data_IF_935767579004
#
_entry.id   IF_935767579004
#
_cell.length_a   1.000
_cell.length_b   1.000
_cell.length_c   1.000
_cell.angle_alpha   90.00
_cell.angle_beta   90.00
_cell.angle_gamma   90.00
#
_symmetry.space_group_name_H-M   'P 1'
#
loop_
_entity.id
_entity.type
_entity.pdbx_description
1 polymer ?
#
# COMPACT_ATOMS: atom_id res chain seq x y z
N UNK A 1 -26.81 -5.39 -5.65
CA UNK A 1 -26.75 -6.74 -6.14
C UNK A 1 -25.62 -6.26 -7.22
N UNK A 2 -24.22 -7.04 -6.39
CA UNK A 2 -23.06 -6.66 -6.74
C UNK A 2 -22.76 -7.74 -7.91
N UNK A 3 -22.78 -6.83 -9.15
CA UNK A 3 -22.29 -7.50 -10.21
C UNK A 3 -20.97 -7.23 -10.53
N UNK A 4 -19.27 -7.63 -10.05
CA UNK A 4 -17.76 -7.18 -10.00
C UNK A 4 -17.49 -8.78 -10.68
N UNK A 5 -17.88 -9.54 -11.76
CA UNK A 5 -16.95 -10.39 -12.07
C UNK A 5 -16.89 -9.93 -14.03
N UNK A 6 -15.62 -8.83 -13.52
CA UNK A 6 -15.32 -8.42 -15.04
C UNK A 6 -14.21 -9.20 -15.02
N UNK A 7 -13.84 -10.66 -15.53
CA UNK A 7 -13.35 -11.68 -15.87
C UNK A 7 -12.45 -11.37 -15.55
N UNK A 8 -12.39 -11.94 -13.55
CA UNK A 8 -10.99 -12.84 -12.98
C UNK A 8 -10.04 -13.00 -13.63
N UNK A 9 -10.14 -14.22 -14.61
CA UNK A 9 -9.21 -14.93 -15.00
C UNK A 9 -8.06 -13.77 -16.02
N UNK A 10 -8.70 -12.83 -16.60
CA UNK A 10 -7.92 -11.78 -17.16
C UNK A 10 -7.09 -10.72 -16.24
N UNK A 11 -7.52 -11.23 -14.99
CA UNK A 11 -7.28 -9.49 -14.34
C UNK A 11 -5.77 -10.32 -13.66
N UNK A 12 -6.13 -11.90 -13.29
CA UNK A 12 -4.76 -13.18 -12.84
C UNK A 12 -3.91 -12.90 -13.47
N UNK A 13 -3.86 -12.96 -14.92
CA UNK A 13 -3.25 -13.31 -16.07
C UNK A 13 -2.09 -12.33 -15.72
N UNK A 14 -2.82 -10.89 -15.99
CA UNK A 14 -2.09 -9.60 -16.06
C UNK A 14 -1.63 -9.28 -15.16
N UNK A 15 -2.04 -9.23 -13.67
CA UNK A 15 -1.29 -9.08 -12.46
C UNK A 15 -0.08 -9.81 -12.29
N UNK A 16 -0.33 -11.11 -12.77
CA UNK A 16 1.27 -12.28 -12.85
C UNK A 16 1.93 -11.89 -13.83
N UNK A 17 1.75 -11.91 -15.02
CA UNK A 17 2.41 -10.79 -15.73
C UNK A 17 3.29 -9.37 -15.35
N UNK A 18 2.74 -8.19 -14.43
CA UNK A 18 3.11 -7.36 -14.23
C UNK A 18 3.81 -7.55 -12.74
N UNK A 19 3.74 -8.74 -12.31
CA UNK A 19 4.40 -8.62 -11.01
C UNK A 19 6.13 -9.57 -11.50
N UNK A 20 5.90 -10.41 -12.16
CA UNK A 20 6.80 -10.58 -12.67
C UNK A 20 7.90 -10.28 -14.01
N UNK A 21 7.41 -9.47 -14.25
CA UNK A 21 8.17 -8.14 -15.10
C UNK A 21 8.34 -7.49 -13.90
N UNK A 22 8.20 -6.56 -13.19
CA UNK A 22 8.44 -5.60 -11.78
C UNK A 22 9.95 -6.58 -11.01
N UNK A 23 9.68 -8.14 -10.75
CA UNK A 23 10.78 -8.90 -10.41
C UNK A 23 11.64 -8.96 -11.14
N UNK A 24 11.78 -8.95 -12.32
CA UNK A 24 12.63 -9.86 -13.09
C UNK A 24 13.73 -8.67 -13.70
N UNK A 25 12.70 -7.28 -13.98
CA UNK A 25 13.34 -5.86 -14.56
C UNK A 25 14.18 -5.14 -13.82
N UNK A 26 13.27 -4.96 -12.12
CA UNK A 26 13.27 -3.70 -11.69
C UNK A 26 14.10 -4.69 -10.01
N UNK A 27 13.38 -5.45 -9.45
CA UNK A 27 13.95 -6.01 -8.28
C UNK A 27 14.90 -6.73 -7.97
N UNK A 28 15.53 -7.91 -9.09
CA UNK A 28 15.88 -8.71 -9.31
C UNK A 28 17.75 -7.63 -9.60
N UNK A 29 17.42 -7.18 -10.22
CA UNK A 29 18.57 -6.15 -10.64
C UNK A 29 19.29 -5.31 -9.81
N UNK A 30 18.57 -4.60 -9.09
CA UNK A 30 18.60 -3.56 -8.24
C UNK A 30 19.59 -4.47 -7.04
N UNK A 31 19.00 -5.61 -7.14
CA UNK A 31 19.42 -6.20 -5.70
C UNK A 31 20.28 -6.94 -5.71
N UNK A 32 20.52 -7.63 -7.11
CA UNK A 32 21.81 -8.78 -6.80
C UNK A 32 23.55 -7.96 -7.60
N UNK A 33 22.98 -6.58 -8.19
CA UNK A 33 24.14 -5.88 -8.52
C UNK A 33 24.48 -4.86 -7.69
N UNK A 34 26.29 -5.53 -7.20
CA UNK A 34 26.91 -5.48 -5.97
C UNK A 34 28.26 -4.77 -6.66
N UNK A 35 28.58 -3.79 -5.95
CA UNK A 35 29.92 -3.06 -6.41
C UNK A 35 30.66 -4.00 -5.98
N UNK A 36 32.23 -3.32 -5.92
CA UNK A 36 33.41 -3.89 -5.33
C UNK A 36 33.76 -4.44 -4.09
N UNK A 37 32.85 -3.31 -3.10
CA UNK A 37 32.61 -3.72 -1.66
C UNK A 37 31.18 -4.47 -1.37
N UNK A 38 30.90 -5.34 -1.96
CA UNK A 38 29.68 -6.15 -2.19
C UNK A 38 28.28 -6.15 -1.57
N UNK A 39 28.11 -4.18 -1.87
CA UNK A 39 27.19 -3.45 -1.69
C UNK A 39 26.35 -3.20 -2.91
N UNK A 40 25.12 -3.62 -2.86
CA UNK A 40 23.74 -3.22 -3.73
C UNK A 40 23.91 -1.77 -3.66
N UNK A 41 24.15 -0.56 -4.15
CA UNK A 41 23.57 0.96 -3.89
C UNK A 41 22.97 1.31 -4.51
N UNK A 42 22.33 0.61 -5.94
CA UNK A 42 21.15 1.35 -6.22
C UNK A 42 19.93 0.41 -5.06
N UNK A 43 19.72 -0.54 -4.74
CA UNK A 43 18.63 -1.01 -3.81
C UNK A 43 18.73 -0.02 -2.34
N UNK A 44 19.70 0.05 -1.95
CA UNK A 44 20.20 1.08 -0.84
C UNK A 44 19.28 2.47 -0.93
N UNK A 45 20.12 2.92 -1.98
CA UNK A 45 19.53 4.16 -2.53
C UNK A 45 17.46 4.20 -2.35
N UNK A 46 17.00 3.21 -3.37
CA UNK A 46 15.70 2.57 -3.75
C UNK A 46 14.96 2.63 -2.19
N UNK A 47 15.44 1.65 -0.83
CA UNK A 47 14.70 1.42 -0.18
C UNK A 47 14.92 3.04 1.27
N UNK A 48 16.16 4.15 1.00
CA UNK A 48 16.43 5.12 1.13
C UNK A 48 15.16 6.07 0.95
N UNK A 49 14.76 5.91 -0.56
CA UNK A 49 13.83 6.89 -1.20
C UNK A 49 12.85 6.23 -0.26
N UNK A 50 12.35 5.34 -0.09
CA UNK A 50 10.98 4.76 0.56
C UNK A 50 10.39 4.53 1.47
N UNK A 51 11.65 4.83 2.22
CA UNK A 51 11.12 5.18 4.19
C UNK A 51 10.99 6.92 4.00
N UNK A 52 11.68 8.02 3.02
CA UNK A 52 11.34 8.96 3.26
C UNK A 52 10.28 9.44 2.69
N UNK A 53 9.90 9.04 1.48
CA UNK A 53 8.51 9.03 0.81
C UNK A 53 7.47 8.83 1.83
N UNK A 54 7.48 7.57 1.81
CA UNK A 54 6.30 6.62 2.38
C UNK A 54 6.33 6.44 3.63
N UNK A 55 7.68 6.77 4.55
CA UNK A 55 7.22 6.04 6.28
C UNK A 55 6.47 6.54 6.93
N UNK A 56 5.75 8.33 6.57
CA UNK A 56 5.19 8.74 7.46
C UNK A 56 3.10 8.42 7.07
N UNK A 57 3.44 8.05 5.55
CA UNK A 57 1.84 7.55 5.16
C UNK A 57 1.51 6.23 5.37
N UNK A 58 2.72 5.34 5.29
CA UNK A 58 2.02 3.99 5.49
C UNK A 58 3.01 3.51 6.99
N UNK A 59 2.29 3.84 8.27
CA UNK A 59 2.89 3.72 9.56
C UNK A 59 1.62 2.96 9.99
N UNK A 60 1.88 1.89 10.94
CA UNK A 60 1.21 1.30 11.41
C UNK A 60 0.29 1.73 12.53
N UNK A 61 0.78 2.76 13.24
CA UNK A 61 -0.23 3.70 14.13
C UNK A 61 -0.71 4.45 13.54
N UNK A 62 -0.48 4.76 12.38
CA UNK A 62 -1.66 5.72 11.35
C UNK A 62 -2.49 4.32 11.08
N UNK A 63 -2.50 3.55 10.33
CA UNK A 63 -3.61 2.33 10.10
C UNK A 63 -4.42 2.13 11.40
N UNK A 64 -3.37 1.96 12.62
CA UNK A 64 -4.15 2.05 14.08
C UNK A 64 -5.48 3.52 14.53
N UNK A 65 -5.05 4.05 14.31
CA UNK A 65 -5.88 5.84 14.25
C UNK A 65 -6.97 6.01 13.33
N UNK A 66 -6.41 5.30 12.12
CA UNK A 66 -7.43 5.54 10.97
C UNK A 66 -8.88 4.42 10.97
N UNK A 67 -7.86 3.18 11.26
CA UNK A 67 -9.12 2.41 11.83
C UNK A 67 -10.00 2.77 13.27
N UNK A 68 -9.74 3.07 13.66
CA UNK A 68 -10.34 3.34 15.00
C UNK A 68 -11.46 4.32 14.62
N UNK A 69 -10.77 5.74 13.86
CA UNK A 69 -11.73 6.56 13.27
C UNK A 69 -12.67 6.60 12.92
N UNK A 70 -12.76 5.28 11.72
CA UNK A 70 -13.24 5.37 10.62
C UNK A 70 -14.07 3.83 10.82
N UNK A 71 -13.85 3.14 11.38
CA UNK A 71 -14.73 1.86 11.57
C UNK A 71 -15.25 2.08 13.36
N UNK A 72 -14.52 2.10 14.12
CA UNK A 72 -14.48 1.37 15.13
C UNK A 72 -15.57 3.14 16.07
N UNK A 73 -14.82 3.87 16.03
CA UNK A 73 -15.83 5.30 16.53
C UNK A 73 -17.59 5.20 16.27
N UNK A 74 -17.43 5.09 14.56
CA UNK A 74 -18.70 4.94 13.79
C UNK A 74 -19.68 3.62 13.97
N UNK A 75 -19.42 2.79 14.24
CA UNK A 75 -19.38 1.58 14.38
C UNK A 75 -20.00 1.58 15.87
N UNK A 76 -19.07 2.57 16.65
CA UNK A 76 -19.68 2.13 18.25
C UNK A 76 -20.88 3.21 19.01
N UNK A 77 -21.30 3.91 17.66
CA UNK A 77 -22.47 5.24 17.76
C UNK A 77 -21.41 6.46 18.22
N UNK A 78 -20.72 6.52 17.58
CA UNK A 78 -19.90 7.96 17.93
C UNK A 78 -20.46 9.19 16.78
N UNK A 79 -21.17 8.70 15.94
CA UNK A 79 -22.25 9.58 15.25
C UNK A 79 -23.99 9.29 15.85
N UNK A 80 -23.92 9.34 17.12
CA UNK A 80 -25.40 9.19 17.56
C UNK A 80 -25.72 10.73 17.22
N UNK A 81 -26.82 10.76 15.80
CA UNK A 81 -27.45 11.92 15.68
C UNK A 81 -27.12 13.57 16.07
N UNK A 82 -26.23 14.41 15.23
CA UNK A 82 -26.09 15.65 14.69
C UNK A 82 -27.83 15.42 14.37
N UNK A 83 -28.28 15.71 15.40
CA UNK A 83 -29.77 16.71 15.10
C UNK A 83 -29.38 18.06 15.46
N UNK A 84 -29.02 18.47 14.15
CA UNK A 84 -29.17 19.96 13.23
C UNK A 84 -30.64 20.09 13.87
N UNK A 85 -31.08 20.56 14.74
CA UNK A 85 -32.32 21.71 15.08
C UNK A 85 -31.85 22.74 14.39
N UNK A 86 -33.16 22.84 13.41
CA UNK A 86 -33.54 23.75 12.48
C UNK A 86 -34.10 24.78 13.25
N UNK A 87 -33.50 25.98 13.43
CA UNK A 87 -34.31 27.75 13.37
C UNK A 87 -34.24 28.00 12.06
#
# INVERSE_FOLDING_TARGET
TGRTHSNLNVHDTRDGEDLLRALREEVIPLYYHRDRDGLPRGWIKRMKRTIRTLGWRFNADRMVMDYTQKCYVPAAGGTSSDMRSSS
#
